data_IF_934415477129
#
_entry.id   IF_934415477129
#
_cell.length_a   1.000
_cell.length_b   1.000
_cell.length_c   1.000
_cell.angle_alpha   90.00
_cell.angle_beta   90.00
_cell.angle_gamma   90.00
#
_symmetry.space_group_name_H-M   'P 1'
#
loop_
_entity.id
_entity.type
_entity.pdbx_description
1 polymer ?
#
# COMPACT_ATOMS: atom_id res chain seq x y z
N UNK A 1 0.56 4.84 -2.14
CA UNK A 1 -0.82 4.73 -1.34
C UNK A 1 -1.46 5.29 0.04
N UNK A 2 -0.25 5.14 1.05
CA UNK A 2 -0.59 6.62 2.23
C UNK A 2 -1.23 7.57 1.77
N UNK A 3 -0.54 8.33 1.32
CA UNK A 3 -1.05 9.73 1.16
C UNK A 3 -2.54 9.58 0.10
N UNK A 4 -2.55 8.39 -0.33
CA UNK A 4 -4.08 8.71 -1.51
C UNK A 4 -5.16 8.19 0.00
N UNK A 5 -5.02 7.44 0.32
CA UNK A 5 -5.86 6.51 1.84
C UNK A 5 -5.82 7.28 2.74
N UNK A 6 -5.17 7.75 3.59
CA UNK A 6 -4.80 9.41 3.90
C UNK A 6 -5.41 10.69 3.87
N UNK A 7 -5.70 10.72 2.24
CA UNK A 7 -5.66 11.82 1.68
C UNK A 7 -6.90 12.95 2.67
N UNK A 8 -8.55 12.26 3.32
CA UNK A 8 -9.19 13.01 3.96
C UNK A 8 -8.68 13.57 5.01
N UNK A 9 -8.20 12.53 5.76
CA UNK A 9 -7.84 13.11 7.15
C UNK A 9 -6.26 13.92 7.08
N UNK A 10 -5.90 14.32 6.10
CA UNK A 10 -4.81 14.76 5.90
C UNK A 10 -4.40 16.02 5.35
N UNK A 11 -6.24 16.38 4.67
CA UNK A 11 -6.48 17.61 4.24
C UNK A 11 -6.84 18.46 5.47
N UNK A 12 -7.55 18.10 6.80
CA UNK A 12 -7.63 18.37 8.10
C UNK A 12 -6.76 18.98 8.92
N UNK A 13 -5.24 18.42 8.66
CA UNK A 13 -4.46 18.90 9.00
C UNK A 13 -3.08 19.39 8.19
N UNK A 14 -3.63 20.96 8.24
CA UNK A 14 -2.80 21.51 7.69
C UNK A 14 -1.23 21.69 7.45
N UNK A 15 -0.71 20.83 7.89
CA UNK A 15 1.09 20.86 8.31
C UNK A 15 2.05 19.63 7.04
N UNK A 16 1.17 18.92 6.46
CA UNK A 16 2.10 17.88 5.92
C UNK A 16 1.40 17.80 3.96
N UNK A 17 2.31 18.31 3.08
CA UNK A 17 1.96 18.47 1.69
C UNK A 17 2.02 17.12 1.10
N UNK A 18 1.21 16.44 0.57
CA UNK A 18 0.97 15.44 0.41
C UNK A 18 1.50 15.27 -0.94
N UNK A 19 1.74 14.09 -1.40
CA UNK A 19 1.94 13.63 -3.26
C UNK A 19 0.86 13.82 -3.94
N UNK A 20 -0.14 13.48 -3.47
CA UNK A 20 -1.75 14.25 -3.77
C UNK A 20 -1.79 15.73 -4.64
N UNK A 21 -1.58 16.27 -3.10
CA UNK A 21 -1.27 17.48 -3.32
C UNK A 21 -0.33 18.24 -4.60
N UNK A 22 0.71 17.65 -4.52
CA UNK A 22 2.30 18.31 -5.06
C UNK A 22 1.21 18.05 -6.36
N UNK A 23 0.50 16.94 -6.80
CA UNK A 23 0.58 16.40 -8.46
C UNK A 23 -0.18 17.34 -8.75
N UNK A 24 -1.56 17.81 -7.71
CA UNK A 24 -2.55 18.61 -8.17
C UNK A 24 -2.26 19.99 -8.34
N UNK A 25 -1.22 20.10 -7.62
CA UNK A 25 -0.57 21.71 -7.96
C UNK A 25 0.21 21.72 -9.00
N UNK A 26 0.91 20.71 -9.31
CA UNK A 26 1.93 20.31 -10.36
C UNK A 26 1.26 20.74 -11.85
N UNK A 27 0.22 20.04 -11.84
CA UNK A 27 -0.36 19.56 -12.78
C UNK A 27 -1.76 20.50 -13.24
N UNK A 28 -2.13 21.33 -12.53
CA UNK A 28 -3.25 22.00 -12.15
C UNK A 28 -4.40 21.05 -12.30
N UNK A 29 -4.51 19.65 -11.79
CA UNK A 29 -5.40 18.53 -12.33
C UNK A 29 -6.18 18.67 -10.67
N UNK A 30 -7.50 17.73 -10.79
CA UNK A 30 -8.56 17.20 -9.97
C UNK A 30 -7.93 16.37 -9.59
N UNK A 31 -8.34 16.34 -8.13
CA UNK A 31 -8.49 15.12 -6.76
C UNK A 31 -7.96 13.82 -7.54
N UNK A 32 -9.92 13.15 -8.06
CA UNK A 32 -9.93 12.44 -8.19
C UNK A 32 -8.75 11.53 -9.71
N UNK A 33 -8.77 12.48 -10.84
CA UNK A 33 -7.42 12.69 -11.74
C UNK A 33 -6.09 12.42 -11.08
N UNK A 34 -5.80 13.44 -10.61
CA UNK A 34 -4.21 12.78 -9.45
C UNK A 34 -4.29 11.23 -8.79
N UNK A 35 -5.24 11.15 -8.13
CA UNK A 35 -5.39 9.42 -7.11
C UNK A 35 -5.19 8.93 -8.53
N UNK A 36 -5.71 8.55 -9.52
CA UNK A 36 -5.92 7.83 -10.37
C UNK A 36 -4.46 8.15 -10.92
N UNK A 37 -3.59 8.75 -11.63
CA UNK A 37 -2.41 8.80 -12.28
C UNK A 37 -1.35 8.38 -11.38
N UNK A 38 -1.38 8.66 -9.85
CA UNK A 38 -0.96 8.32 -8.96
C UNK A 38 -1.07 6.23 -8.54
N UNK A 39 -2.32 6.16 -8.58
CA UNK A 39 -2.48 4.68 -9.08
C UNK A 39 -1.70 4.18 -10.26
N UNK A 40 -1.75 4.73 -11.21
CA UNK A 40 -1.05 4.05 -12.41
C UNK A 40 0.62 4.33 -12.03
N UNK A 41 0.98 4.75 -11.16
CA UNK A 41 2.55 5.17 -11.30
C UNK A 41 2.85 3.85 -9.84
N UNK A 42 1.93 3.27 -9.37
CA UNK A 42 1.89 2.51 -8.22
C UNK A 42 2.11 0.82 -8.92
N UNK A 43 1.12 0.76 -10.14
CA UNK A 43 0.92 -0.51 -10.95
C UNK A 43 1.98 -0.33 -11.42
N UNK A 44 2.70 0.75 -12.02
CA UNK A 44 3.48 0.78 -12.82
C UNK A 44 5.22 0.37 -12.02
N UNK A 45 4.87 0.30 -10.24
CA UNK A 45 6.29 0.21 -9.80
C UNK A 45 5.83 -1.37 -9.51
N UNK A 46 4.71 -1.73 -9.13
CA UNK A 46 4.66 -3.31 -9.51
C UNK A 46 5.33 -4.04 -10.49
N UNK A 47 4.99 -3.83 -11.81
CA UNK A 47 5.72 -4.15 -13.18
C UNK A 47 7.20 -4.53 -12.45
N UNK A 48 7.51 -3.23 -12.34
CA UNK A 48 9.32 -2.85 -12.38
C UNK A 48 9.51 -4.08 -11.22
N UNK A 49 9.07 -4.08 -10.13
CA UNK A 49 9.59 -5.19 -9.02
C UNK A 49 9.30 -7.06 -9.61
N UNK A 50 8.24 -6.64 -10.41
CA UNK A 50 8.09 -8.36 -10.75
C UNK A 50 9.37 -8.64 -12.03
N UNK A 51 9.83 -7.88 -12.53
CA UNK A 51 10.62 -7.60 -13.88
C UNK A 51 12.11 -8.10 -12.99
N UNK A 52 12.17 -7.31 -12.28
CA UNK A 52 13.24 -7.00 -11.52
C UNK A 52 13.89 -8.72 -10.99
N UNK A 53 12.69 -8.86 -10.49
CA UNK A 53 12.52 -9.92 -9.41
C UNK A 53 12.57 -11.72 -10.33
N UNK A 54 12.57 -11.39 -11.99
CA UNK A 54 12.55 -12.20 -12.73
C UNK A 54 14.04 -12.44 -13.21
N UNK A 55 14.89 -11.39 -13.43
CA UNK A 55 16.25 -11.44 -14.35
C UNK A 55 17.17 -11.81 -12.83
N UNK A 56 18.69 -12.05 -13.70
CA UNK A 56 19.79 -12.13 -12.30
C UNK A 56 19.96 -11.12 -12.14
N UNK A 57 19.74 -10.96 -10.37
CA UNK A 57 20.13 -9.89 -9.40
C UNK A 57 20.95 -9.83 -9.15
N UNK A 58 22.10 -9.28 -8.34
CA UNK A 58 23.28 -8.90 -7.91
C UNK A 58 23.01 -9.45 -5.98
N UNK A 59 21.64 -8.98 -5.80
CA UNK A 59 21.44 -9.05 -4.18
C UNK A 59 20.53 -11.01 -4.05
N UNK A 60 21.37 -11.66 -3.27
CA UNK A 60 19.97 -13.06 -3.59
C UNK A 60 18.73 -12.42 -3.10
N UNK A 61 17.75 -13.72 -3.73
CA UNK A 61 16.51 -13.23 -3.50
C UNK A 61 15.68 -13.20 -1.92
N UNK A 62 16.22 -14.24 -0.94
CA UNK A 62 16.41 -14.19 -0.05
C UNK A 62 15.74 -12.56 0.66
N UNK A 63 16.78 -11.93 0.14
CA UNK A 63 16.90 -10.32 0.88
C UNK A 63 16.00 -9.42 -0.25
N UNK A 64 15.98 -9.32 -1.70
CA UNK A 64 14.94 -8.55 -1.90
C UNK A 64 13.56 -8.92 -1.56
N UNK A 65 13.22 -10.25 -1.36
CA UNK A 65 11.95 -10.26 -0.72
C UNK A 65 11.57 -9.78 0.76
N UNK A 66 12.45 -9.40 1.05
CA UNK A 66 12.17 -8.46 2.45
C UNK A 66 11.44 -7.08 1.79
N UNK A 67 12.13 -6.65 0.96
CA UNK A 67 11.61 -5.41 0.28
C UNK A 67 10.16 -5.54 -0.60
N UNK A 68 9.91 -6.87 -1.67
CA UNK A 68 8.93 -7.71 -1.97
C UNK A 68 8.01 -7.37 -1.41
N UNK A 69 8.15 -7.86 0.35
CA UNK A 69 6.88 -8.14 0.96
C UNK A 69 6.36 -6.74 2.01
N UNK A 70 7.01 -5.72 2.08
CA UNK A 70 7.25 -4.68 2.20
C UNK A 70 6.27 -3.42 1.32
N UNK A 71 6.26 -3.94 0.17
CA UNK A 71 5.57 -3.56 -0.80
C UNK A 71 3.95 -4.56 -0.93
N UNK A 72 4.09 -5.34 -0.63
CA UNK A 72 2.81 -6.22 -0.29
C UNK A 72 2.13 -5.71 1.23
N UNK A 73 3.26 -5.82 2.08
CA UNK A 73 2.20 -4.84 2.90
C UNK A 73 1.54 -4.00 2.94
N UNK A 74 2.26 -3.05 2.40
CA UNK A 74 1.63 -1.68 2.26
C UNK A 74 0.61 -1.67 1.21
N UNK A 75 0.68 -2.41 0.38
CA UNK A 75 -1.01 -2.61 -0.39
C UNK A 75 -1.80 -3.40 0.49
N UNK A 76 -1.70 -3.93 1.45
CA UNK A 76 -2.61 -4.81 2.23
C UNK A 76 -3.20 -3.74 3.21
N UNK A 77 -2.60 -2.58 3.67
CA UNK A 77 -2.01 -2.23 4.60
C UNK A 77 -3.05 -0.37 3.99
N UNK A 78 -2.96 -0.34 2.86
CA UNK A 78 -3.76 1.19 2.24
C UNK A 78 -4.47 0.80 1.26
N UNK A 79 -5.32 -0.36 0.91
CA UNK A 79 -5.72 -0.64 -0.47
C UNK A 79 -6.82 0.41 -0.15
N UNK A 80 -8.03 0.58 0.64
CA UNK A 80 -9.06 0.99 0.75
C UNK A 80 -9.24 2.33 1.65
N UNK A 81 -8.25 2.41 2.96
CA UNK A 81 -8.23 3.25 3.63
C UNK A 81 -6.99 3.15 4.77
N UNK A 82 -7.07 4.14 5.19
CA UNK A 82 -5.29 3.89 6.33
C UNK A 82 -5.50 3.07 7.47
N UNK A 83 -5.71 1.41 7.11
CA UNK A 83 -5.73 0.69 8.00
C UNK A 83 -4.70 0.27 9.28
N UNK A 84 -3.85 1.05 9.00
CA UNK A 84 -2.75 1.33 9.88
C UNK A 84 -2.84 1.84 11.25
N UNK A 85 -3.00 3.16 10.66
CA UNK A 85 -3.68 4.42 11.89
C UNK A 85 -5.12 4.09 12.68
N UNK A 86 -6.50 3.47 11.46
CA UNK A 86 -7.69 3.34 12.07
C UNK A 86 -7.86 1.32 11.82
N UNK A 87 -6.41 0.98 12.86
CA UNK A 87 -6.89 -1.04 12.78
C UNK A 87 -8.21 -1.30 13.33
N UNK A 88 -8.73 -0.90 14.04
CA UNK A 88 -9.99 -1.69 14.64
C UNK A 88 -11.05 -2.20 13.71
N UNK A 89 -10.68 -1.58 12.15
CA UNK A 89 -11.48 -2.63 10.90
C UNK A 89 -10.75 -4.02 10.42
N UNK A 90 -10.89 -3.92 9.43
CA UNK A 90 -10.13 -4.98 8.46
C UNK A 90 -9.20 -5.79 8.91
N UNK A 91 -7.93 -4.75 9.27
CA UNK A 91 -7.15 -5.06 10.01
C UNK A 91 -6.98 -6.36 10.63
N UNK A 92 -8.05 -6.06 12.32
CA UNK A 92 -8.35 -6.32 13.03
C UNK A 92 -9.02 -7.83 12.70
N UNK A 93 -9.62 -8.08 11.93
CA UNK A 93 -9.82 -9.32 10.87
C UNK A 93 -9.17 -9.84 10.54
N UNK A 94 -8.17 -9.64 9.87
CA UNK A 94 -6.04 -10.23 9.41
C UNK A 94 -6.03 -10.70 11.00
N UNK A 95 -5.66 -9.88 11.66
CA UNK A 95 -5.02 -10.06 12.72
C UNK A 95 -5.60 -11.50 13.74
N UNK A 96 -7.22 -11.80 13.96
CA UNK A 96 -7.47 -12.49 14.32
C UNK A 96 -7.26 -13.83 13.46
N UNK A 97 -7.56 -13.96 12.11
CA UNK A 97 -7.41 -15.00 11.83
C UNK A 97 -6.06 -15.42 11.31
N UNK A 98 -4.89 -14.77 11.23
CA UNK A 98 -3.78 -15.09 11.31
C UNK A 98 -2.75 -15.65 12.32
N UNK A 99 -3.52 -14.56 13.82
CA UNK A 99 -2.08 -15.20 14.95
C UNK A 99 -3.26 -15.41 16.49
N UNK A 100 -4.77 -15.13 16.03
CA UNK A 100 -5.28 -15.21 17.18
C UNK A 100 -6.11 -16.45 17.03
N UNK A 101 -7.26 -16.94 15.94
CA UNK A 101 -7.81 -17.91 15.60
C UNK A 101 -7.03 -19.46 14.71
N UNK A 102 -7.38 -20.15 15.23
CA UNK A 102 -6.42 -21.40 14.76
C UNK A 102 -7.41 -21.99 13.28
N UNK A 103 -6.34 -22.37 12.20
CA UNK A 103 -7.46 -23.30 11.50
C UNK A 103 -8.12 -24.32 11.59
N UNK A 104 -9.36 -24.83 11.08
CA UNK A 104 -9.58 -25.69 11.99
C UNK A 104 -9.46 -27.20 11.06
N UNK A 105 -9.10 -27.64 11.70
CA UNK A 105 -8.18 -29.35 11.09
C UNK A 105 -9.59 -30.10 11.06
N UNK A 106 -9.54 -30.79 9.89
CA UNK A 106 -11.04 -31.07 9.01
C UNK A 106 -10.25 -32.72 10.16
N UNK A 107 -11.01 -33.36 10.75
CA UNK A 107 -11.05 -34.87 11.39
C UNK A 107 -12.05 -35.72 10.45
N UNK A 108 -11.37 -36.84 9.76
CA UNK A 108 -11.96 -37.71 9.22
C UNK A 108 -12.49 -38.62 9.67
#
# INVERSE_FOLDING_TARGET
>A
MDDIAGSEFEQEREHVVSSLDCYMKQYNSSKENAIKELLKLVESSWKDINEECLNPTQVPMKFLMRVVNLARMMDVLYKEQDNYTHSGGILKDYINALLVNKVPVQTS
#
